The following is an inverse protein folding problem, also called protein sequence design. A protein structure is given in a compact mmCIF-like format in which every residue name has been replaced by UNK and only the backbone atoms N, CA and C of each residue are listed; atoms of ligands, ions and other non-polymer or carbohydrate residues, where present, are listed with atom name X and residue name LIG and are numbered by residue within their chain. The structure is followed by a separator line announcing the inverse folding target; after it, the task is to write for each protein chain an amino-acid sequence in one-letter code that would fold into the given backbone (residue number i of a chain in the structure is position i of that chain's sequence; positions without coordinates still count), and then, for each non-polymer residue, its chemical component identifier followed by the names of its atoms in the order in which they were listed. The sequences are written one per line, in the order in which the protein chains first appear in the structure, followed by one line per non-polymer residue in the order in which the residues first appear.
data_IF_390597643068
#
_entry.id   IF_390597643068
#
_cell.length_a   1.000
_cell.length_b   1.000
_cell.length_c   1.000
_cell.angle_alpha   90.00
_cell.angle_beta   90.00
_cell.angle_gamma   90.00
#
_symmetry.space_group_name_H-M   'P 1'
#
loop_
_entity.id
_entity.type
_entity.pdbx_description
1 polymer ?
#
# COMPACT_ATOMS: atom_id res chain seq x y z
N UNK A 1 3.27 11.73 3.48
CA UNK A 1 3.09 10.78 3.46
C UNK A 1 1.84 10.32 3.87
N UNK A 2 1.25 9.36 3.16
CA UNK A 2 -0.20 9.82 3.08
C UNK A 2 -0.60 7.95 3.92
N UNK A 3 -1.58 8.22 4.43
CA UNK A 3 -2.10 6.72 4.86
C UNK A 3 -4.03 6.96 4.41
N UNK A 4 -4.43 5.39 4.49
CA UNK A 4 -5.69 5.06 3.55
C UNK A 4 -6.10 3.81 4.37
N UNK A 5 -7.33 3.36 4.86
CA UNK A 5 -8.37 2.74 4.79
C UNK A 5 -9.40 2.55 3.74
N UNK A 6 -8.92 0.65 3.69
CA UNK A 6 -10.20 0.42 2.90
C UNK A 6 -10.42 -1.26 3.11
N UNK A 7 -11.74 -1.39 3.74
CA UNK A 7 -11.98 -2.25 4.63
C UNK A 7 -11.78 -2.37 6.03
N UNK A 8 -11.21 -3.73 6.21
CA UNK A 8 -10.51 -4.10 7.75
C UNK A 8 -8.86 -3.91 7.99
N UNK A 9 -8.50 -2.94 6.44
CA UNK A 9 -6.55 -3.27 6.53
C UNK A 9 -6.60 -1.56 6.36
N UNK A 10 -5.70 -1.42 6.96
CA UNK A 10 -4.98 0.51 6.91
C UNK A 10 -3.46 0.25 6.12
N UNK A 11 -3.29 1.14 5.31
CA UNK A 11 -2.33 1.29 4.11
C UNK A 11 -1.36 2.56 4.54
N UNK A 12 -0.07 2.57 4.47
CA UNK A 12 0.45 4.01 4.75
C UNK A 12 1.61 3.66 3.87
N UNK A 13 1.97 4.67 3.24
CA UNK A 13 2.88 5.38 2.34
C UNK A 13 4.52 5.02 3.20
N UNK A 14 5.15 3.93 3.15
CA UNK A 14 6.56 3.79 3.70
C UNK A 14 7.52 4.13 3.05
N UNK A 15 9.03 4.26 3.27
CA UNK A 15 10.14 4.65 2.32
C UNK A 15 9.93 4.45 0.98
N UNK A 16 10.56 2.64 1.38
CA UNK A 16 10.84 2.24 -0.09
C UNK A 16 9.74 1.57 -0.87
N UNK A 17 8.24 1.77 -0.15
CA UNK A 17 6.93 1.08 -0.40
C UNK A 17 5.42 1.69 -0.07
N UNK A 18 4.83 0.45 0.11
CA UNK A 18 3.84 0.58 1.38
C UNK A 18 3.69 -0.26 2.04
N UNK A 19 3.31 0.22 3.43
CA UNK A 19 2.24 -0.64 4.76
C UNK A 19 1.56 -1.06 4.40
N UNK A 20 1.34 -2.21 5.05
CA UNK A 20 -0.29 -2.80 5.61
C UNK A 20 0.19 -2.76 7.48
N UNK A 21 -0.72 -1.93 7.72
CA UNK A 21 -1.11 -2.12 9.34
C UNK A 21 -2.67 -2.82 9.61
N UNK A 22 -2.35 -3.45 10.86
CA UNK A 22 -3.71 -3.99 11.29
C UNK A 22 -4.08 -3.54 12.21
N UNK A 23 -5.58 -2.55 12.02
CA UNK A 23 -5.70 -2.06 13.00
C UNK A 23 -6.09 -1.91 14.42
N UNK A 24 -6.89 -3.61 14.23
CA UNK A 24 -6.88 -3.75 15.69
C UNK A 24 -5.88 -4.68 16.82
N UNK A 25 -4.60 -4.73 16.10
CA UNK A 25 -3.35 -5.04 17.00
C UNK A 25 -1.72 -3.58 16.92
N UNK A 26 -2.49 -2.76 15.89
CA UNK A 26 -1.37 -1.54 15.51
C UNK A 26 0.08 -2.87 14.81
N UNK A 27 -0.06 -4.05 14.43
CA UNK A 27 1.10 -4.76 14.06
C UNK A 27 1.04 -4.28 12.04
N UNK A 28 2.50 -4.78 12.07
CA UNK A 28 2.70 -4.68 10.67
C UNK A 28 2.51 -5.72 10.16
N UNK A 29 1.72 -5.64 8.68
CA UNK A 29 1.41 -6.75 8.15
C UNK A 29 2.28 -6.90 7.06
N UNK A 30 1.94 -6.79 5.60
CA UNK A 30 2.52 -6.86 4.21
C UNK A 30 3.40 -5.32 4.48
N UNK A 31 4.75 -5.66 3.87
CA UNK A 31 5.50 -4.44 3.22
C UNK A 31 5.60 -4.71 1.64
N UNK A 32 4.74 -3.53 1.08
CA UNK A 32 5.03 -3.71 -0.86
C UNK A 32 5.72 -2.88 -1.64
N UNK A 33 7.08 -3.32 -2.30
CA UNK A 33 8.12 -2.29 -2.76
C UNK A 33 7.45 -1.95 -4.14
N UNK A 34 7.56 -0.82 -3.99
CA UNK A 34 6.81 0.77 -5.08
C UNK A 34 8.10 0.43 -6.14
N UNK A 35 9.41 0.11 -5.84
CA UNK A 35 10.66 0.82 -6.54
C UNK A 35 11.20 2.13 -6.29
N UNK A 36 10.42 2.93 -5.59
CA UNK A 36 10.55 4.80 -5.04
C UNK A 36 10.88 4.39 -3.69
N UNK A 37 12.43 5.59 -3.33
CA UNK A 37 12.07 5.56 -2.29
C UNK A 37 11.28 7.00 -1.70
N UNK A 38 10.44 7.71 -2.22
CA UNK A 38 9.57 8.92 -1.57
C UNK A 38 8.63 8.64 -2.07
N UNK A 39 7.67 7.26 -1.55
CA UNK A 39 6.46 7.39 -1.58
C UNK A 39 5.59 8.43 -1.10
N UNK A 40 4.32 9.24 -1.81
CA UNK A 40 3.81 10.55 -0.59
C UNK A 40 1.93 9.84 -0.40
N UNK A 41 1.71 9.76 -1.10
CA UNK A 41 0.00 9.84 -0.61
C UNK A 41 -0.53 7.91 -1.80
N UNK A 42 -1.16 7.47 -0.84
CA UNK A 42 -1.75 6.12 -1.07
C UNK A 42 -3.55 6.62 -1.81
N UNK A 43 -4.47 6.21 -2.76
CA UNK A 43 -5.66 6.23 -2.84
C UNK A 43 -6.16 4.44 -3.67
N UNK A 44 -6.92 3.87 -3.17
CA UNK A 44 -7.90 3.08 -3.47
C UNK A 44 -8.55 3.61 -4.40
N UNK A 45 -8.84 2.61 -6.03
CA UNK A 45 -9.63 3.08 -6.68
C UNK A 45 -10.08 2.10 -7.39
N UNK A 46 -11.37 0.95 -7.48
CA UNK A 46 -11.71 0.20 -8.18
C UNK A 46 -10.68 -1.10 -7.90
N UNK A 47 -10.72 -1.07 -6.73
CA UNK A 47 -10.43 -2.59 -5.94
C UNK A 47 -8.70 -1.97 -6.45
N UNK A 48 -7.80 -1.00 -6.62
CA UNK A 48 -6.43 -0.86 -7.18
C UNK A 48 -5.93 -0.10 -5.98
N UNK A 49 -4.35 -0.18 -5.66
CA UNK A 49 -3.82 0.62 -4.97
C UNK A 49 -2.82 1.40 -6.12
N UNK A 50 -3.16 2.93 -5.78
CA UNK A 50 -2.50 3.85 -6.82
C UNK A 50 -1.12 4.39 -5.34
N UNK A 51 -0.17 4.79 -6.05
CA UNK A 51 0.70 5.66 -5.16
C UNK A 51 1.57 6.39 -6.03
N UNK A 52 1.58 7.87 -5.09
CA UNK A 52 2.44 8.82 -6.13
C UNK A 52 3.73 9.00 -5.63
N UNK A 53 4.74 9.15 -6.20
CA UNK A 53 6.01 9.08 -5.89
C UNK A 53 6.51 10.18 -6.53
N UNK A 54 7.06 11.10 -5.41
CA UNK A 54 7.96 12.21 -5.77
C UNK A 54 8.95 12.40 -6.42
N UNK A 55 10.00 11.29 -6.02
CA UNK A 55 10.88 11.37 -6.61
C UNK A 55 11.09 10.44 -8.65
N UNK A 56 10.29 9.72 -8.77
CA UNK A 56 9.94 8.94 -9.96
C UNK A 56 9.23 10.12 -10.76
N UNK A 57 8.44 11.13 -10.55
CA UNK A 57 7.55 12.00 -11.05
C UNK A 57 6.54 11.24 -11.30
N UNK A 58 5.99 10.05 -10.75
CA UNK A 58 4.94 8.77 -11.69
C UNK A 58 4.21 8.76 -10.69
N UNK A 59 2.70 8.91 -10.83
CA UNK A 59 1.54 7.69 -10.28
C UNK A 59 1.82 6.30 -10.49
N UNK A 60 2.13 5.03 -9.57
CA UNK A 60 2.29 4.00 -9.75
C UNK A 60 1.21 3.00 -9.31
N UNK A 61 0.69 2.21 -10.42
CA UNK A 61 -0.26 1.39 -10.31
C UNK A 61 0.86 -0.11 -8.86
N UNK A 62 -0.13 0.01 -7.76
CA UNK A 62 0.71 -1.10 -7.28
C UNK A 62 -0.12 -2.47 -7.21
N UNK A 63 0.64 -3.90 -7.53
CA UNK A 63 0.14 -5.01 -7.23
C UNK A 63 -0.13 -5.70 -5.90
N UNK A 64 -1.21 -5.41 -5.26
CA UNK A 64 -1.66 -5.93 -3.44
C UNK A 64 -2.33 -7.35 -3.95
N UNK A 65 -2.47 -8.27 -5.41
CA UNK A 65 -3.57 -9.28 -5.31
C UNK A 65 -2.70 -10.28 -4.92
N UNK A 66 -1.46 -10.14 -4.58
CA UNK A 66 -0.90 -11.13 -4.60
C UNK A 66 -1.17 -12.31 -3.42
N UNK A 67 -1.98 -11.89 -2.88
CA UNK A 67 -2.60 -11.91 -1.09
C UNK A 67 -4.03 -13.02 -2.01
N UNK A 68 -5.25 -11.91 -2.32
CA UNK A 68 -6.21 -12.70 -2.40
C UNK A 68 -6.47 -14.27 -2.21
N UNK A 69 -5.14 -15.12 -2.82
CA UNK A 69 -5.41 -16.48 -3.35
C UNK A 69 -4.67 -17.24 -1.68
N UNK A 70 -4.20 -16.32 -0.67
CA UNK A 70 -3.59 -17.17 -0.06
C UNK A 70 -4.56 -16.95 1.42
N UNK A 71 -5.78 -16.33 1.77
CA UNK A 71 -6.82 -16.97 2.31
C UNK A 71 -7.77 -17.68 1.50
N UNK A 72 -7.57 -17.86 0.74
CA UNK A 72 -8.79 -18.79 0.16
C UNK A 72 -8.09 -20.22 -0.66
N UNK A 73 -7.74 -20.64 0.22
CA UNK A 73 -6.78 -22.22 0.22
C UNK A 73 -6.64 -22.50 1.93
#
# INVERSE_FOLDING_TARGET
MGIVGEDDEVWVAAGSGVAQIDPSTNGLGQEVATGSSRNYDIKFLDGVMWVSATYLSEVQKVDISSFEEALNQ
#
